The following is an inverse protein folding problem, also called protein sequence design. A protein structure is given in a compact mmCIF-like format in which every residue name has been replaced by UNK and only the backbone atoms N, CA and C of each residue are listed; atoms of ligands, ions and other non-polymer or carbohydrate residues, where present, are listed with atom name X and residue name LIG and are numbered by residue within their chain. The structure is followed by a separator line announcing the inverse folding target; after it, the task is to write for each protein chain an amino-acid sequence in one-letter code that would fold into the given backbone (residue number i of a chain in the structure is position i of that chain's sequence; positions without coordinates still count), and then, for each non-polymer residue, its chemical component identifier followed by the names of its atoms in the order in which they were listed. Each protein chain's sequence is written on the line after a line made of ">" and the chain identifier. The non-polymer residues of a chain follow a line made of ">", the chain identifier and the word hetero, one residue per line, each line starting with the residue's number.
data_IF_704075952407
#
_entry.id   IF_704075952407
#
_cell.length_a   1.000
_cell.length_b   1.000
_cell.length_c   1.000
_cell.angle_alpha   90.00
_cell.angle_beta   90.00
_cell.angle_gamma   90.00
#
_symmetry.space_group_name_H-M   'P 1'
#
loop_
_entity.id
_entity.type
_entity.pdbx_description
1 polymer ?
#
# COMPACT_ATOMS: atom_id res chain seq x y z
N UNK A 1 -7.48 -28.68 11.23
CA UNK A 1 -8.29 -28.55 10.82
C UNK A 1 -8.52 -26.86 10.02
N UNK A 2 -8.68 -26.81 9.09
CA UNK A 2 -9.36 -25.31 8.27
C UNK A 2 -9.75 -24.11 9.15
N UNK A 3 -8.91 -23.63 8.79
CA UNK A 3 -9.33 -22.12 10.11
C UNK A 3 -10.77 -21.43 9.46
N UNK A 4 -11.52 -20.85 10.44
CA UNK A 4 -12.93 -21.06 10.11
C UNK A 4 -13.57 -19.22 10.53
N UNK A 5 -12.48 -19.36 11.64
CA UNK A 5 -12.75 -17.37 12.11
C UNK A 5 -11.13 -17.02 12.24
N UNK A 6 -11.36 -15.74 12.27
CA UNK A 6 -9.73 -14.91 12.25
C UNK A 6 -10.06 -13.81 12.88
N UNK A 7 -9.09 -13.27 13.97
CA UNK A 7 -9.31 -12.55 14.48
C UNK A 7 -8.17 -11.29 13.82
N UNK A 8 -8.52 -10.43 12.81
CA UNK A 8 -7.50 -9.70 12.32
C UNK A 8 -7.59 -8.21 13.11
N UNK A 9 -6.16 -7.71 13.52
CA UNK A 9 -5.89 -6.49 13.85
C UNK A 9 -5.32 -5.17 13.16
N UNK A 10 -5.93 -4.32 13.12
CA UNK A 10 -5.27 -3.12 12.91
C UNK A 10 -5.75 -1.94 13.53
N UNK A 11 -4.66 -1.80 14.93
CA UNK A 11 -5.15 -0.72 15.79
C UNK A 11 -5.07 0.40 14.83
N UNK A 12 -4.24 1.08 14.14
CA UNK A 12 -3.53 2.68 14.36
C UNK A 12 -4.94 2.98 13.68
N UNK A 13 -5.51 2.33 11.98
CA UNK A 13 -6.28 2.33 11.10
C UNK A 13 -7.73 1.57 10.72
N UNK A 14 -8.67 2.11 10.72
CA UNK A 14 -9.59 1.17 10.06
C UNK A 14 -9.66 1.01 8.79
N UNK A 15 -9.52 0.13 8.23
CA UNK A 15 -9.75 -0.41 6.63
C UNK A 15 -10.91 0.71 5.80
N UNK A 16 -11.49 0.80 6.35
CA UNK A 16 -12.71 2.05 6.12
C UNK A 16 -13.15 3.05 6.24
N UNK A 17 -11.33 3.73 6.79
CA UNK A 17 -11.14 4.87 6.99
C UNK A 17 -10.60 5.50 5.30
N UNK A 18 -11.61 6.77 5.22
CA UNK A 18 -11.27 7.47 3.47
C UNK A 18 -9.42 7.91 3.19
N UNK A 19 -9.89 7.47 1.75
CA UNK A 19 -8.69 7.45 1.14
C UNK A 19 -7.94 8.93 1.17
N UNK A 20 -6.72 9.02 0.65
CA UNK A 20 -5.61 10.14 0.90
C UNK A 20 -5.83 10.84 2.17
N UNK A 21 -6.25 10.60 3.23
CA UNK A 21 -5.81 11.08 4.35
C UNK A 21 -4.25 10.57 5.07
N UNK A 22 -3.68 11.23 5.74
CA UNK A 22 -2.48 11.18 5.81
C UNK A 22 -2.11 10.07 6.65
N UNK A 23 -2.94 8.80 7.09
CA UNK A 23 -2.40 7.47 7.68
C UNK A 23 -3.34 6.91 6.99
N UNK A 24 -4.24 6.66 5.81
CA UNK A 24 -4.42 5.67 4.62
C UNK A 24 -3.75 5.37 3.54
N UNK A 25 -3.97 4.02 3.46
CA UNK A 25 -2.41 3.78 2.10
C UNK A 25 -3.22 2.23 1.85
N UNK A 26 -1.95 1.71 1.33
CA UNK A 26 -2.20 0.56 0.57
C UNK A 26 -2.46 -0.38 1.66
N UNK A 27 -1.91 -0.62 2.80
CA UNK A 27 -2.36 -1.33 4.15
C UNK A 27 -4.07 -1.70 4.74
N UNK A 28 -5.07 0.02 4.65
CA UNK A 28 -6.04 -0.49 4.43
C UNK A 28 -6.85 -0.78 3.48
N UNK A 29 -6.14 -0.53 1.95
CA UNK A 29 -6.85 -1.61 0.80
C UNK A 29 -6.51 -2.80 0.79
N UNK A 30 -5.41 -3.49 1.43
CA UNK A 30 -4.84 -4.68 1.74
C UNK A 30 -6.21 -5.54 2.39
N UNK A 31 -6.40 -4.23 3.49
CA UNK A 31 -6.80 -5.70 4.95
C UNK A 31 -8.70 -5.61 4.61
N UNK A 32 -9.03 -4.69 3.86
CA UNK A 32 -10.24 -4.63 3.29
C UNK A 32 -10.57 -5.68 1.92
N UNK A 33 -9.90 -5.58 1.05
CA UNK A 33 -9.92 -6.64 0.01
C UNK A 33 -9.73 -7.82 0.56
N UNK A 34 -8.21 -8.61 1.02
CA UNK A 34 -8.33 -9.59 1.67
C UNK A 34 -9.00 -10.11 2.71
N UNK A 35 -10.04 -9.47 3.38
CA UNK A 35 -11.15 -9.49 4.50
C UNK A 35 -12.02 -10.30 3.70
N UNK A 36 -12.86 -9.76 2.39
CA UNK A 36 -13.97 -9.32 1.48
C UNK A 36 -13.71 -10.79 1.22
N UNK A 37 -12.51 -11.33 0.58
CA UNK A 37 -12.02 -12.44 -0.63
C UNK A 37 -12.29 -13.44 0.66
N UNK A 38 -11.59 -13.41 1.68
CA UNK A 38 -12.02 -14.65 3.07
C UNK A 38 -13.28 -14.26 3.53
N UNK A 39 -13.75 -13.65 3.22
CA UNK A 39 -15.42 -13.77 3.46
C UNK A 39 -16.60 -14.33 2.58
N UNK A 40 -15.89 -14.55 1.02
CA UNK A 40 -16.27 -15.29 0.07
C UNK A 40 -15.77 -16.31 0.11
N UNK A 41 -14.51 -16.69 0.77
CA UNK A 41 -13.77 -17.84 0.93
C UNK A 41 -15.15 -18.79 1.94
N UNK A 42 -15.44 -18.76 2.86
CA UNK A 42 -16.82 -18.39 4.08
C UNK A 42 -15.87 -18.56 5.25
N UNK A 43 -14.98 -17.88 5.36
CA UNK A 43 -14.24 -17.61 6.96
C UNK A 43 -14.96 -16.45 7.48
N UNK A 44 -15.29 -16.57 8.69
CA UNK A 44 -15.54 -15.25 9.67
C UNK A 44 -14.02 -14.59 10.01
N UNK A 45 -14.45 -13.40 9.31
CA UNK A 45 -13.12 -11.89 9.81
C UNK A 45 -13.81 -10.85 10.50
N UNK A 46 -13.27 -11.13 11.98
CA UNK A 46 -13.61 -10.21 12.76
C UNK A 46 -12.42 -9.19 12.61
N UNK A 47 -12.17 -7.77 12.15
CA UNK A 47 -11.34 -6.97 11.89
C UNK A 47 -11.63 -5.92 13.31
N UNK A 48 -10.38 -6.21 14.25
CA UNK A 48 -10.69 -5.25 15.32
C UNK A 48 -9.66 -3.69 14.76
N UNK A 49 -10.28 -2.75 15.15
CA UNK A 49 -9.55 -1.70 15.09
C UNK A 49 -10.04 -0.67 16.46
N UNK A 50 -8.96 0.58 16.09
CA UNK A 50 -9.20 1.29 17.79
C UNK A 50 -10.75 2.48 17.08
N UNK A 51 -11.42 2.95 17.52
CA UNK A 51 -12.62 3.79 17.49
C UNK A 51 -11.72 5.12 18.30
N UNK A 52 -12.04 6.07 17.36
CA UNK A 52 -11.19 7.32 16.60
C UNK A 52 -11.93 8.40 17.04
N UNK A 53 -13.29 7.92 16.69
CA UNK A 53 -14.45 9.33 16.55
C UNK A 53 -15.56 9.07 17.06
N UNK A 54 -16.35 9.89 17.64
CA UNK A 54 -17.55 9.60 18.25
C UNK A 54 -18.51 8.60 17.09
N UNK A 55 -18.16 9.72 16.04
CA UNK A 55 -19.40 8.70 15.09
C UNK A 55 -19.24 7.14 14.61
N UNK A 56 -17.67 6.95 14.86
CA UNK A 56 -17.66 5.68 14.75
C UNK A 56 -17.98 4.20 15.14
N UNK A 57 -18.97 3.46 14.44
CA UNK A 57 -20.14 2.54 14.99
C UNK A 57 -19.42 1.69 15.87
N UNK A 58 -19.91 1.00 16.63
CA UNK A 58 -19.30 -0.36 17.15
C UNK A 58 -19.27 -1.54 16.26
N UNK A 59 -19.80 -1.96 15.72
CA UNK A 59 -19.47 -2.71 14.49
C UNK A 59 -20.43 -2.23 13.17
N UNK A 60 -19.07 -2.84 11.91
CA UNK A 60 -19.43 -2.18 10.73
C UNK A 60 -19.67 -3.47 9.62
N UNK A 61 -20.28 -3.79 8.67
CA UNK A 61 -20.47 -5.05 8.36
C UNK A 61 -20.12 -4.66 6.50
N UNK A 62 -19.95 -3.20 6.05
CA UNK A 62 -19.96 -2.64 4.93
C UNK A 62 -19.04 -3.80 3.78
N UNK A 63 -17.98 -3.98 4.58
CA UNK A 63 -16.84 -5.12 3.75
C UNK A 63 -17.62 -5.86 2.86
N UNK A 64 -18.14 -6.89 3.42
CA UNK A 64 -18.85 -7.89 2.58
C UNK A 64 -19.44 -9.29 3.29
N UNK A 65 -19.83 -10.22 2.97
CA UNK A 65 -20.50 -11.13 3.88
C UNK A 65 -19.17 -11.85 4.84
N UNK A 66 -19.56 -12.42 5.79
CA UNK A 66 -19.02 -13.16 7.15
C UNK A 66 -17.53 -11.74 7.56
N UNK A 67 -17.80 -10.61 7.28
CA UNK A 67 -16.35 -9.87 7.78
C UNK A 67 -17.38 -8.62 8.42
N UNK A 68 -16.65 -7.85 9.54
CA UNK A 68 -17.23 -7.15 10.33
C UNK A 68 -15.90 -6.60 10.79
N UNK A 69 -16.30 -5.15 11.02
CA UNK A 69 -15.00 -3.89 11.33
C UNK A 69 -15.43 -3.55 12.92
N UNK A 70 -14.85 -3.94 13.93
CA UNK A 70 -15.35 -3.87 15.32
C UNK A 70 -14.37 -2.56 15.78
N UNK A 71 -14.79 -1.84 16.33
CA UNK A 71 -14.21 -0.14 16.62
C UNK A 71 -14.21 -0.34 18.39
N UNK A 72 -13.04 -0.73 18.75
CA UNK A 72 -12.67 -0.71 20.36
C UNK A 72 -12.03 0.51 20.91
N UNK A 73 -12.96 0.85 22.03
CA UNK A 73 -12.46 1.98 22.90
C UNK A 73 -11.11 1.66 23.45
N UNK A 74 -9.87 2.75 23.22
CA UNK A 74 -8.88 2.29 23.96
C UNK A 74 -8.62 3.93 24.29
N UNK A 75 -8.09 4.57 25.03
CA UNK A 75 -7.75 6.21 25.17
C UNK A 75 -9.22 6.80 24.73
N UNK A 76 -8.61 7.96 24.77
CA UNK A 76 -9.17 8.99 24.51
C UNK A 76 -9.63 9.35 22.56
N UNK A 77 -10.92 9.23 22.30
CA UNK A 77 -11.28 9.70 20.98
C UNK A 77 -10.88 10.41 20.07
N UNK A 78 -9.71 10.50 19.70
CA UNK A 78 -8.46 11.88 18.95
C UNK A 78 -7.88 10.96 18.19
N UNK A 79 -7.12 11.23 16.84
CA UNK A 79 -6.54 10.92 15.97
C UNK A 79 -4.80 10.77 16.30
N UNK A 80 -4.63 9.60 16.70
CA UNK A 80 -3.23 9.52 17.49
C UNK A 80 -2.17 9.66 16.55
N UNK A 81 -0.53 9.87 17.25
CA UNK A 81 0.34 9.03 16.09
C UNK A 81 0.70 7.83 16.67
N UNK A 82 1.26 7.04 16.30
CA UNK A 82 1.82 5.57 16.14
C UNK A 82 2.41 5.77 17.73
N UNK A 83 3.18 6.57 18.11
CA UNK A 83 3.41 6.52 19.67
C UNK A 83 2.46 6.54 20.78
N UNK A 84 1.76 7.38 20.43
CA UNK A 84 0.55 7.63 21.15
C UNK A 84 -0.42 5.88 21.43
N UNK A 85 -0.55 5.79 20.31
CA UNK A 85 -1.52 4.18 20.27
C UNK A 85 -0.75 3.10 21.15
N UNK A 86 0.45 3.43 21.19
CA UNK A 86 1.69 2.17 21.59
C UNK A 86 1.49 2.67 23.23
N UNK A 87 1.11 3.59 23.79
CA UNK A 87 0.64 4.15 25.34
C UNK A 87 -0.78 3.59 25.53
N UNK A 88 -1.60 3.10 24.48
CA UNK A 88 -2.97 2.39 24.88
C UNK A 88 -3.12 0.95 24.25
N UNK A 89 -2.30 0.20 23.98
CA UNK A 89 -1.95 -1.40 23.54
C UNK A 89 -2.88 -1.85 24.11
N UNK A 90 -2.23 -2.17 25.75
CA UNK A 90 -2.96 -2.79 26.66
C UNK A 90 -4.41 -2.53 27.10
N UNK A 91 -4.67 -1.29 26.79
CA UNK A 91 -6.20 -1.15 26.96
C UNK A 91 -7.11 -1.57 25.74
N UNK A 92 -6.25 -1.35 24.83
CA UNK A 92 -6.98 -1.98 23.13
C UNK A 92 -7.26 -3.41 23.54
N UNK A 93 -6.02 -4.35 23.59
CA UNK A 93 -5.89 -5.47 23.82
C UNK A 93 -7.23 -6.20 24.80
N UNK A 94 -7.07 -5.48 26.07
CA UNK A 94 -8.18 -5.81 26.97
C UNK A 94 -9.89 -6.15 26.52
N UNK A 95 -10.18 -4.44 25.65
CA UNK A 95 -11.37 -4.28 24.82
C UNK A 95 -11.90 -5.09 24.27
N UNK A 96 -10.62 -5.99 23.68
CA UNK A 96 -10.80 -6.64 22.24
C UNK A 96 -10.91 -8.30 23.28
N UNK A 97 -10.09 -8.43 24.22
CA UNK A 97 -10.65 -10.06 25.33
C UNK A 97 -12.05 -9.96 25.76
N UNK A 98 -12.33 -8.63 26.06
CA UNK A 98 -13.91 -8.26 26.92
C UNK A 98 -15.32 -8.74 25.34
N UNK A 99 -14.56 -8.05 24.85
CA UNK A 99 -15.74 -8.47 23.81
C UNK A 99 -15.63 -9.51 23.29
N UNK A 100 -14.47 -10.37 22.91
CA UNK A 100 -14.65 -12.17 22.64
C UNK A 100 -15.15 -12.79 23.48
N UNK A 101 -15.32 -12.45 24.95
CA UNK A 101 -15.37 -13.12 25.99
C UNK A 101 -16.86 -13.00 26.08
N UNK A 102 -17.46 -11.65 26.20
CA UNK A 102 -18.95 -10.93 25.96
C UNK A 102 -19.45 -11.93 24.86
N UNK A 103 -18.86 -12.63 24.16
CA UNK A 103 -19.76 -12.70 22.59
C UNK A 103 -19.83 -14.39 22.40
N UNK A 104 -18.85 -14.97 23.26
CA UNK A 104 -18.49 -16.21 23.15
C UNK A 104 -17.31 -16.65 22.10
N UNK A 105 -16.85 -15.38 21.31
CA UNK A 105 -16.00 -15.69 20.71
C UNK A 105 -14.94 -16.52 20.31
N UNK A 106 -14.57 -17.51 19.79
CA UNK A 106 -13.50 -18.27 19.30
C UNK A 106 -12.47 -17.84 18.32
N UNK A 107 -11.27 -18.02 18.02
CA UNK A 107 -10.65 -17.00 17.14
C UNK A 107 -9.08 -18.59 16.58
N UNK A 108 -9.51 -19.17 15.34
CA UNK A 108 -8.51 -20.40 15.13
C UNK A 108 -7.29 -19.63 14.96
N UNK A 109 -6.77 -18.25 14.16
CA UNK A 109 -5.91 -17.57 13.99
C UNK A 109 -5.65 -15.95 14.38
N UNK A 110 -4.94 -15.58 15.39
CA UNK A 110 -4.87 -14.06 14.96
C UNK A 110 -4.06 -13.83 13.54
N UNK A 111 -4.46 -12.78 12.45
CA UNK A 111 -3.72 -12.04 11.94
C UNK A 111 -3.37 -10.50 12.02
N UNK A 112 -2.15 -10.20 12.76
CA UNK A 112 -2.12 -8.48 12.43
C UNK A 112 -1.11 -7.94 11.69
N UNK A 113 -1.37 -6.81 11.34
CA UNK A 113 -0.97 -6.01 10.74
C UNK A 113 -0.45 -4.65 11.29
N UNK A 114 1.09 -4.44 11.12
CA UNK A 114 2.18 -3.11 11.39
C UNK A 114 2.46 -4.03 12.77
N UNK A 115 3.40 -2.66 13.19
CA UNK A 115 4.05 -3.64 14.33
C UNK A 115 3.15 -3.06 15.92
N UNK A 116 2.19 -2.03 15.49
CA UNK A 116 1.26 -1.84 16.83
C UNK A 116 0.44 -3.17 16.68
N UNK A 117 0.01 -3.52 15.76
CA UNK A 117 -0.97 -4.81 15.87
C UNK A 117 -0.41 -6.00 16.51
N UNK A 118 1.24 -6.22 15.83
CA UNK A 118 1.94 -7.27 16.29
C UNK A 118 2.02 -7.11 17.67
N UNK A 119 2.19 -6.27 18.48
CA UNK A 119 2.02 -6.28 19.72
C UNK A 119 0.94 -6.74 20.64
N UNK A 120 -0.37 -6.31 20.25
CA UNK A 120 -1.43 -6.83 20.42
C UNK A 120 -1.67 -8.41 20.20
N UNK A 121 -1.38 -9.00 19.02
CA UNK A 121 -1.32 -10.37 18.81
C UNK A 121 -0.26 -11.06 19.82
N UNK A 122 1.11 -10.81 19.52
CA UNK A 122 1.68 -11.32 21.02
C UNK A 122 0.84 -11.85 22.48
N UNK A 123 0.08 -10.21 22.56
CA UNK A 123 -0.78 -10.62 24.01
C UNK A 123 -1.75 -11.73 24.11
N UNK A 124 -2.24 -11.82 22.97
CA UNK A 124 -3.39 -12.32 22.76
C UNK A 124 -3.17 -13.88 22.58
N UNK A 125 -1.99 -14.26 22.13
CA UNK A 125 -1.32 -15.60 22.09
C UNK A 125 -0.63 -16.25 23.49
N UNK A 126 -0.05 -14.73 24.11
CA UNK A 126 -0.07 -15.74 25.66
C UNK A 126 -1.42 -15.91 26.33
N UNK A 127 -2.29 -15.00 26.15
CA UNK A 127 -3.74 -15.21 26.78
C UNK A 127 -4.76 -16.10 26.37
N UNK A 128 -4.94 -16.71 25.02
CA UNK A 128 -5.83 -17.58 24.47
C UNK A 128 -5.22 -18.89 23.93
N UNK A 129 -3.52 -18.95 24.35
CA UNK A 129 -3.29 -20.00 23.35
C UNK A 129 -3.17 -19.92 21.55
N UNK A 130 -3.88 -18.86 21.34
CA UNK A 130 -4.24 -18.70 19.50
C UNK A 130 -3.07 -18.28 19.02
N UNK A 131 -2.06 -18.97 18.09
CA UNK A 131 -1.43 -19.07 16.99
C UNK A 131 -1.36 -17.40 16.19
N UNK A 132 -0.55 -17.15 15.97
CA UNK A 132 -0.86 -15.81 14.84
C UNK A 132 0.49 -15.87 14.31
N UNK A 133 0.10 -14.76 12.68
CA UNK A 133 0.77 -14.71 11.71
C UNK A 133 0.44 -13.02 11.72
N UNK A 134 1.51 -12.42 11.26
CA UNK A 134 1.82 -11.13 10.96
C UNK A 134 2.64 -10.49 9.71
N UNK A 135 2.01 -9.15 9.36
CA UNK A 135 2.84 -8.33 8.59
C UNK A 135 2.87 -7.53 8.73
N UNK A 136 4.12 -6.79 8.79
CA UNK A 136 4.82 -5.42 9.07
C UNK A 136 4.20 -4.49 8.21
N UNK A 137 4.00 -4.31 6.71
CA UNK A 137 3.98 -3.46 5.84
C UNK A 137 4.98 -2.54 5.51
N UNK A 138 5.63 -2.46 6.50
CA UNK A 138 6.84 -1.41 6.82
C UNK A 138 7.49 -1.66 7.51
N UNK A 139 8.94 -1.28 7.69
CA UNK A 139 10.06 -2.21 8.86
C UNK A 139 10.98 -0.28 9.26
N UNK A 140 11.04 -0.42 10.74
CA UNK A 140 11.49 0.46 11.12
C UNK A 140 13.04 0.59 10.35
N UNK A 141 13.65 -0.18 11.00
CA UNK A 141 14.96 -0.52 9.87
C UNK A 141 15.41 0.21 8.97
N UNK A 142 14.26 0.15 8.07
CA UNK A 142 14.14 0.86 6.63
C UNK A 142 14.12 1.95 6.51
N UNK A 143 12.82 2.40 7.47
CA UNK A 143 12.38 4.06 7.53
C UNK A 143 13.94 4.55 7.98
N UNK A 144 14.80 4.09 9.19
CA UNK A 144 15.63 4.94 10.19
C UNK A 144 16.58 5.37 8.85
N UNK A 145 16.51 4.45 7.76
CA UNK A 145 18.01 4.25 7.15
C UNK A 145 17.78 5.38 6.31
N UNK A 146 16.51 5.60 5.07
CA UNK A 146 15.94 6.26 4.42
C UNK A 146 15.71 7.62 4.68
N UNK A 147 15.65 8.30 6.30
CA UNK A 147 15.45 9.48 6.51
C UNK A 147 16.33 9.94 6.71
N UNK A 148 16.72 10.80 5.35
CA UNK A 148 17.77 11.89 5.40
C UNK A 148 17.87 12.75 6.38
N UNK A 149 16.96 13.27 7.63
CA UNK A 149 17.43 13.92 8.71
C UNK A 149 16.26 13.66 9.41
N UNK A 150 16.89 12.47 10.20
CA UNK A 150 15.69 11.44 11.10
C UNK A 150 16.22 12.06 12.43
N UNK A 151 15.05 12.68 12.96
CA UNK A 151 15.10 12.69 14.41
C UNK A 151 14.74 10.95 14.99
N UNK A 152 15.59 10.68 15.44
CA UNK A 152 15.87 9.39 16.37
C UNK A 152 14.51 8.90 15.80
N UNK A 153 13.98 7.60 15.20
CA UNK A 153 12.90 7.17 15.82
C UNK A 153 13.05 5.78 16.98
N UNK A 154 12.24 5.87 17.48
CA UNK A 154 12.63 5.50 18.97
C UNK A 154 12.93 4.11 18.60
N UNK A 155 13.93 3.45 19.51
CA UNK A 155 13.95 1.98 19.65
C UNK A 155 13.03 0.98 19.74
N UNK A 156 11.78 1.44 20.60
CA UNK A 156 10.60 1.06 21.29
C UNK A 156 9.70 0.38 19.76
N UNK A 157 9.66 0.78 18.46
CA UNK A 157 9.62 0.29 17.37
C UNK A 157 10.25 -0.98 16.73
N UNK A 158 11.55 -0.82 16.94
CA UNK A 158 12.56 -1.88 16.31
C UNK A 158 12.62 -2.62 17.34
N UNK A 159 12.73 -2.70 18.36
CA UNK A 159 12.35 -3.86 19.71
C UNK A 159 11.03 -4.52 19.70
N UNK A 160 9.94 -3.60 19.64
CA UNK A 160 8.83 -4.24 19.23
C UNK A 160 8.74 -5.32 18.13
N UNK A 161 9.50 -4.73 17.22
CA UNK A 161 9.36 -5.58 15.76
C UNK A 161 10.41 -7.12 15.67
N UNK A 162 11.27 -6.79 16.58
CA UNK A 162 12.07 -8.07 17.28
C UNK A 162 11.31 -8.66 17.92
N UNK A 163 10.44 -8.28 18.95
CA UNK A 163 9.85 -9.20 20.15
C UNK A 163 8.36 -10.10 18.92
N UNK A 164 7.83 -9.03 17.92
CA UNK A 164 6.70 -10.05 17.48
C UNK A 164 7.53 -11.23 16.72
N UNK A 165 8.55 -10.88 15.76
CA UNK A 165 9.43 -11.87 15.58
C UNK A 165 9.54 -13.09 15.91
N UNK A 166 9.99 -13.06 17.43
CA UNK A 166 10.31 -14.13 18.60
C UNK A 166 9.19 -14.40 18.58
N UNK A 167 8.09 -14.00 18.59
CA UNK A 167 6.59 -14.27 18.81
C UNK A 167 5.57 -14.77 17.91
N UNK A 168 6.03 -14.58 16.75
CA UNK A 168 4.89 -14.80 15.51
C UNK A 168 5.25 -16.33 15.43
N UNK A 169 4.17 -17.01 15.01
CA UNK A 169 4.14 -18.46 14.16
C UNK A 169 4.92 -18.25 12.57
N UNK A 170 4.19 -17.04 12.23
CA UNK A 170 4.65 -17.33 10.85
C UNK A 170 4.51 -15.57 10.71
N UNK A 171 5.68 -14.84 9.71
CA UNK A 171 5.46 -13.96 9.46
C UNK A 171 5.53 -13.82 7.60
N UNK A 172 4.20 -12.97 7.27
CA UNK A 172 4.25 -12.72 6.02
C UNK A 172 5.07 -11.58 5.03
N UNK A 173 5.61 -11.67 4.43
CA UNK A 173 6.52 -10.47 3.56
C UNK A 173 5.98 -10.80 2.17
N UNK A 174 5.40 -8.99 1.99
CA UNK A 174 5.03 -8.97 0.98
C UNK A 174 5.99 -9.34 -0.16
N UNK A 175 7.64 -8.97 -0.31
CA UNK A 175 8.17 -9.38 -1.62
C UNK A 175 9.24 -10.53 -1.02
N UNK A 176 10.07 -10.86 -1.99
CA UNK A 176 11.62 -11.14 -1.50
C UNK A 176 12.58 -10.78 -1.37
N UNK A 177 12.46 -9.18 -1.38
CA UNK A 177 13.21 -7.91 -0.96
C UNK A 177 13.07 -7.74 0.73
N UNK A 178 11.45 -7.74 1.13
CA UNK A 178 11.19 -7.64 2.44
C UNK A 178 11.78 -8.81 3.37
N UNK A 179 11.60 -10.23 2.55
CA UNK A 179 12.39 -11.36 3.66
C UNK A 179 13.82 -11.07 3.27
N UNK A 180 14.24 -11.00 2.50
CA UNK A 180 15.64 -10.60 2.90
C UNK A 180 16.07 -9.40 4.00
N UNK A 181 15.48 -8.37 3.94
CA UNK A 181 15.41 -7.39 5.22
C UNK A 181 15.28 -8.23 6.29
N UNK A 182 14.10 -8.66 6.44
CA UNK A 182 13.68 -9.27 7.29
C UNK A 182 15.42 -10.20 8.64
N UNK A 183 15.48 -11.01 7.51
CA UNK A 183 16.60 -11.73 7.70
C UNK A 183 18.13 -11.28 7.84
N UNK A 184 18.03 -10.18 7.09
CA UNK A 184 19.42 -9.47 7.39
C UNK A 184 19.15 -8.80 8.86
N UNK A 185 18.67 -7.83 8.75
CA UNK A 185 18.40 -6.69 9.95
C UNK A 185 17.94 -6.76 11.07
N UNK A 186 16.76 -8.23 11.33
CA UNK A 186 15.96 -8.46 12.30
C UNK A 186 16.72 -10.30 12.63
N UNK A 187 17.09 -10.68 11.89
CA UNK A 187 17.78 -11.95 12.36
C UNK A 187 16.61 -12.96 11.85
N UNK A 188 15.49 -12.87 11.22
CA UNK A 188 14.35 -13.84 10.95
C UNK A 188 15.08 -15.71 10.33
N UNK A 189 14.60 -16.67 10.41
CA UNK A 189 15.04 -17.47 10.05
C UNK A 189 14.32 -17.56 8.64
N UNK A 190 14.66 -18.39 7.56
CA UNK A 190 13.69 -18.26 6.16
C UNK A 190 12.52 -19.17 6.51
N UNK A 191 12.27 -19.87 7.49
CA UNK A 191 11.22 -21.13 7.79
C UNK A 191 9.86 -20.25 8.31
N UNK A 192 10.75 -18.99 9.02
CA UNK A 192 9.33 -17.94 9.82
C UNK A 192 8.75 -17.50 8.93
N UNK A 193 9.37 -16.86 7.57
CA UNK A 193 8.55 -16.04 6.31
C UNK A 193 8.29 -16.90 5.49
N UNK A 194 6.84 -16.81 5.01
CA UNK A 194 6.07 -16.50 3.87
C UNK A 194 6.46 -15.47 2.81
N UNK A 195 6.78 -15.87 1.60
CA UNK A 195 6.28 -14.22 1.06
C UNK A 195 4.44 -14.66 0.09
N UNK A 196 3.96 -13.56 0.35
CA UNK A 196 2.76 -13.37 -0.09
C UNK A 196 2.25 -11.98 -0.40
N UNK A 197 2.36 -11.68 -1.75
CA UNK A 197 2.34 -10.42 -2.35
C UNK A 197 0.78 -9.99 -1.88
N UNK A 198 0.33 -8.76 -1.93
CA UNK A 198 -0.91 -8.28 -2.06
C UNK A 198 -1.25 -8.37 -3.44
N UNK A 199 -2.47 -8.20 -3.52
CA UNK A 199 -3.31 -8.09 -4.32
C UNK A 199 -3.87 -7.15 -5.47
N UNK A 200 -4.96 -7.78 -6.51
CA UNK A 200 -5.10 -6.43 -7.11
C UNK A 200 -6.88 -6.98 -7.56
N UNK A 201 -7.96 -6.32 -7.49
CA UNK A 201 -9.14 -6.04 -8.13
C UNK A 201 -8.98 -5.85 -9.69
N UNK A 202 -8.39 -6.50 -10.58
CA UNK A 202 -9.03 -6.63 -11.94
C UNK A 202 -9.79 -5.77 -12.67
N UNK A 203 -10.84 -6.56 -12.31
CA UNK A 203 -12.15 -5.92 -12.79
C UNK A 203 -12.83 -4.54 -12.56
N UNK A 204 -12.48 -3.78 -11.31
CA UNK A 204 -12.56 -2.77 -10.58
C UNK A 204 -11.67 -1.70 -11.76
N UNK A 205 -10.45 -2.45 -12.14
CA UNK A 205 -9.39 -1.37 -12.66
C UNK A 205 -9.41 -1.36 -14.29
N UNK A 206 -10.49 -2.71 -15.17
CA UNK A 206 -10.55 -2.66 -16.49
C UNK A 206 -11.85 -2.58 -16.57
N UNK A 207 -12.06 -0.78 -16.56
CA UNK A 207 -13.96 -0.26 -17.06
C UNK A 207 -13.65 -0.22 -18.26
N UNK A 208 -13.86 -0.85 -19.45
CA UNK A 208 -13.61 -0.68 -20.40
C UNK A 208 -13.90 0.54 -21.40
N UNK A 209 -12.99 1.62 -21.00
CA UNK A 209 -13.15 3.04 -21.21
C UNK A 209 -11.75 3.08 -22.08
N UNK A 210 -11.86 3.68 -23.48
CA UNK A 210 -10.33 4.06 -23.57
C UNK A 210 -9.63 4.79 -23.07
N UNK A 211 -8.23 4.93 -23.18
CA UNK A 211 -7.74 5.84 -23.04
C UNK A 211 -7.87 7.18 -23.54
N UNK A 212 -8.26 7.13 -24.70
CA UNK A 212 -9.06 8.95 -25.30
C UNK A 212 -9.93 9.12 -24.54
N UNK A 213 -11.12 8.72 -24.27
CA UNK A 213 -12.29 8.90 -23.27
C UNK A 213 -12.31 9.12 -22.14
N UNK A 214 -11.20 8.53 -21.24
CA UNK A 214 -10.53 8.80 -19.81
C UNK A 214 -10.02 10.24 -19.49
N UNK A 215 -8.84 10.60 -21.19
CA UNK A 215 -8.33 11.89 -20.96
C UNK A 215 -9.29 12.72 -21.36
N UNK A 216 -10.52 12.98 -21.88
CA UNK A 216 -11.60 13.97 -22.07
C UNK A 216 -12.15 14.04 -20.96
N UNK A 217 -12.73 13.19 -20.58
CA UNK A 217 -13.23 12.96 -18.72
C UNK A 217 -12.14 13.43 -18.04
N UNK A 218 -11.51 13.94 -18.09
CA UNK A 218 -10.02 14.50 -17.19
C UNK A 218 -10.06 15.91 -17.45
N UNK A 219 -10.57 16.21 -18.79
CA UNK A 219 -10.05 17.85 -19.52
C UNK A 219 -9.24 17.84 -20.02
N UNK A 220 -8.64 16.73 -20.07
CA UNK A 220 -7.22 17.20 -20.91
C UNK A 220 -7.15 16.37 -22.62
N UNK A 221 -6.30 16.81 -23.55
CA UNK A 221 -6.65 16.67 -24.63
C UNK A 221 -6.53 14.83 -25.22
N UNK A 222 -7.64 14.19 -25.75
CA UNK A 222 -7.50 13.39 -26.03
C UNK A 222 -6.63 12.52 -26.57
N UNK A 223 -5.71 13.33 -27.55
CA UNK A 223 -4.65 12.90 -28.57
C UNK A 223 -3.35 13.12 -27.29
N UNK A 224 -3.45 13.61 -26.77
CA UNK A 224 -2.00 13.82 -25.45
C UNK A 224 -1.57 12.71 -24.94
N UNK A 225 -0.23 13.22 -24.65
CA UNK A 225 0.22 11.92 -23.16
C UNK A 225 0.05 12.41 -22.25
N UNK A 226 -0.60 11.57 -21.00
CA UNK A 226 -0.21 12.42 -19.29
C UNK A 226 0.46 10.67 -19.07
N UNK A 227 1.13 11.38 -18.03
CA UNK A 227 2.01 11.07 -16.98
C UNK A 227 1.57 11.30 -15.59
N UNK A 228 1.40 10.02 -14.81
CA UNK A 228 0.61 10.36 -13.88
C UNK A 228 1.66 9.40 -12.37
N UNK A 229 1.33 10.61 -11.62
CA UNK A 229 1.53 9.94 -10.27
C UNK A 229 0.73 9.73 -9.45
N UNK A 230 0.31 8.82 -8.53
CA UNK A 230 -0.36 8.67 -7.50
C UNK A 230 0.17 8.06 -6.29
N UNK A 231 -0.09 9.14 -5.10
CA UNK A 231 0.09 8.55 -3.74
C UNK A 231 -0.14 9.75 -2.59
N UNK A 232 0.76 9.33 -1.55
CA UNK A 232 0.55 10.59 -0.48
C UNK A 232 1.77 11.37 -1.01
N UNK A 233 1.56 12.39 -0.84
CA UNK A 233 2.87 13.68 -1.22
C UNK A 233 3.84 13.63 0.44
N UNK A 234 4.68 12.41 0.45
CA UNK A 234 5.71 12.50 0.86
C UNK A 234 7.03 12.90 0.31
N UNK A 235 8.28 13.25 1.21
CA UNK A 235 9.70 13.14 0.48
C UNK A 235 9.96 11.99 0.35
N UNK A 236 9.97 10.88 0.64
CA UNK A 236 10.10 9.60 0.15
C UNK A 236 9.59 8.67 -0.98
N UNK A 237 8.62 9.68 -1.69
CA UNK A 237 7.79 8.97 -2.82
C UNK A 237 8.64 9.98 -3.82
N UNK A 238 9.42 10.62 -3.62
CA UNK A 238 10.40 11.59 -4.69
C UNK A 238 9.74 12.17 -5.83
N UNK A 239 8.63 12.66 -5.63
CA UNK A 239 7.85 13.36 -6.90
C UNK A 239 8.65 14.47 -7.50
N UNK A 240 9.38 15.41 -6.71
CA UNK A 240 10.92 16.40 -7.29
C UNK A 240 11.18 15.64 -8.47
N UNK A 241 11.87 14.38 -8.28
CA UNK A 241 12.52 14.31 -9.37
C UNK A 241 11.57 13.74 -10.55
N UNK A 242 10.51 13.87 -10.94
CA UNK A 242 9.39 13.92 -11.71
C UNK A 242 9.48 15.01 -12.09
N UNK A 243 9.13 16.51 -11.40
CA UNK A 243 9.04 17.76 -11.69
C UNK A 243 10.51 18.05 -12.66
N UNK A 244 11.80 17.46 -11.86
CA UNK A 244 13.14 17.52 -12.44
C UNK A 244 13.25 17.22 -14.07
N UNK A 245 12.96 16.13 -13.91
CA UNK A 245 12.89 14.86 -15.07
C UNK A 245 11.63 16.03 -16.39
N UNK A 246 10.80 16.53 -15.83
CA UNK A 246 10.50 18.03 -16.67
C UNK A 246 11.01 18.46 -17.23
N UNK A 247 11.59 19.15 -16.72
CA UNK A 247 13.08 20.36 -16.78
C UNK A 247 14.03 19.86 -17.50
N UNK A 248 14.47 18.54 -17.34
CA UNK A 248 15.05 18.04 -18.12
C UNK A 248 14.70 17.83 -20.15
N UNK A 249 12.79 17.15 -20.24
CA UNK A 249 12.48 17.22 -21.01
C UNK A 249 12.39 18.48 -21.65
N UNK A 250 12.27 19.51 -21.06
CA UNK A 250 12.09 20.98 -22.13
C UNK A 250 13.40 21.37 -22.82
N UNK A 251 14.42 21.02 -22.04
CA UNK A 251 15.69 21.10 -22.99
C UNK A 251 15.89 20.11 -24.09
N UNK A 252 15.94 19.26 -23.79
CA UNK A 252 16.44 17.95 -24.84
C UNK A 252 15.15 17.76 -25.66
N UNK A 253 13.63 17.49 -26.01
CA UNK A 253 12.70 17.38 -26.08
C UNK A 253 11.93 18.64 -25.90
N UNK A 254 11.61 19.45 -26.05
CA UNK A 254 10.81 20.89 -26.21
C UNK A 254 9.35 20.02 -27.28
N UNK A 255 9.77 19.95 -28.21
CA UNK A 255 8.25 19.31 -28.96
C UNK A 255 7.47 18.21 -28.46
N UNK A 256 8.28 17.48 -27.60
CA UNK A 256 7.63 16.35 -26.94
C UNK A 256 6.09 17.28 -25.82
N UNK A 257 6.63 18.35 -25.27
CA UNK A 257 6.26 18.56 -23.80
C UNK A 257 5.28 19.04 -24.52
N UNK A 258 4.63 19.76 -26.01
CA UNK A 258 2.96 20.54 -26.49
C UNK A 258 1.89 19.67 -25.99
N UNK A 259 2.50 18.01 -26.10
CA UNK A 259 1.17 17.32 -26.07
C UNK A 259 1.55 16.37 -24.98
N UNK A 260 1.72 16.52 -23.65
CA UNK A 260 2.38 16.01 -23.08
C UNK A 260 1.68 16.74 -21.13
N UNK A 261 1.24 15.98 -20.26
CA UNK A 261 0.62 16.82 -19.10
C UNK A 261 0.98 15.70 -18.29
N UNK A 262 1.61 16.58 -17.25
CA UNK A 262 1.29 15.17 -16.00
C UNK A 262 0.42 15.97 -14.76
N UNK A 263 0.06 14.69 -14.09
CA UNK A 263 -1.15 14.46 -13.28
C UNK A 263 -0.69 14.25 -11.82
N UNK A 264 -0.64 14.91 -10.81
CA UNK A 264 -0.43 14.50 -9.67
C UNK A 264 -2.06 14.01 -8.97
N UNK A 265 -2.08 12.88 -8.45
CA UNK A 265 -3.04 12.36 -7.23
C UNK A 265 -2.42 12.42 -6.00
N UNK A 266 -2.98 12.76 -5.02
CA UNK A 266 -2.70 12.56 -3.70
C UNK A 266 -3.07 13.96 -3.19
N UNK A 267 -2.36 13.95 -1.86
CA UNK A 267 -3.06 15.16 -1.12
C UNK A 267 -3.64 15.96 -1.08
N UNK A 268 -3.67 17.56 -0.54
CA UNK A 268 -4.76 18.25 -0.52
C UNK A 268 -3.61 19.72 -1.20
N UNK A 269 -4.30 20.08 -2.60
CA UNK A 269 -3.46 20.86 -3.18
C UNK A 269 -3.92 22.17 -2.30
N UNK A 270 -4.88 22.25 -1.61
CA UNK A 270 -5.75 23.46 -1.14
C UNK A 270 -4.97 23.79 0.88
N UNK A 271 -4.50 22.69 1.27
CA UNK A 271 -4.36 22.75 2.80
C UNK A 271 -3.12 23.90 2.50
N UNK A 272 -3.52 24.44 3.07
CA UNK A 272 -1.56 25.74 3.21
C UNK A 272 -0.45 25.01 4.21
N UNK A 273 -0.81 24.24 4.85
CA UNK A 273 -0.09 23.46 5.86
C UNK A 273 0.41 22.14 5.49
N UNK A 274 0.31 21.73 4.07
CA UNK A 274 0.82 21.08 3.74
C UNK A 274 2.16 21.68 2.86
N UNK A 275 3.44 20.78 3.82
CA UNK A 275 4.81 21.74 3.53
C UNK A 275 5.63 21.01 2.45
N UNK A 276 5.03 19.72 1.92
CA UNK A 276 5.53 19.26 0.91
C UNK A 276 4.66 19.24 -0.47
N UNK A 277 3.51 19.79 -0.32
CA UNK A 277 2.97 20.07 -1.47
C UNK A 277 3.17 21.16 -1.61
N UNK A 278 2.95 22.35 -0.99
CA UNK A 278 3.52 23.59 -1.17
C UNK A 278 4.97 23.95 -2.12
N UNK A 279 5.98 23.12 -1.41
CA UNK A 279 7.49 22.76 -1.98
C UNK A 279 7.03 22.75 -3.14
N UNK A 280 6.45 21.46 -4.03
CA UNK A 280 6.44 21.01 -4.69
C UNK A 280 5.89 22.30 -6.19
N UNK A 281 4.64 22.77 -5.44
CA UNK A 281 3.60 23.41 -6.38
C UNK A 281 5.03 24.78 -6.73
N UNK A 282 5.88 25.57 -6.04
CA UNK A 282 6.75 26.57 -6.02
C UNK A 282 7.97 26.23 -6.84
N UNK A 283 8.33 24.51 -7.06
CA UNK A 283 9.20 24.21 -7.43
C UNK A 283 8.71 23.93 -9.10
N UNK A 284 7.82 23.77 -9.03
CA UNK A 284 7.08 23.72 -10.76
C UNK A 284 6.64 24.92 -11.16
N UNK A 285 6.87 26.42 -10.40
CA UNK A 285 6.88 27.50 -11.22
C UNK A 285 8.40 27.68 -11.30
N UNK A 286 9.55 27.33 -10.38
CA UNK A 286 10.56 27.45 -10.12
C UNK A 286 11.29 27.19 -11.37
N UNK A 287 11.13 25.83 -11.95
CA UNK A 287 11.15 24.97 -13.30
C UNK A 287 10.90 26.02 -14.52
N UNK A 288 9.66 26.35 -14.40
CA UNK A 288 8.84 26.63 -15.62
C UNK A 288 7.99 25.99 -16.15
N UNK A 289 7.52 24.59 -15.72
CA UNK A 289 6.79 23.76 -15.90
C UNK A 289 5.35 23.96 -15.14
N UNK A 290 4.84 24.53 -14.47
CA UNK A 290 3.60 24.67 -14.00
C UNK A 290 2.54 24.69 -14.81
N UNK A 291 2.80 24.87 -16.10
CA UNK A 291 1.12 24.63 -17.17
C UNK A 291 1.51 23.19 -17.32
N UNK A 292 2.35 22.55 -17.23
CA UNK A 292 2.46 21.01 -17.38
C UNK A 292 1.88 20.02 -16.77
N UNK A 293 1.70 21.05 -15.50
CA UNK A 293 1.50 20.06 -14.09
C UNK A 293 0.17 20.43 -13.57
N UNK A 294 -0.61 19.52 -13.14
CA UNK A 294 -1.88 19.50 -12.20
C UNK A 294 -1.84 18.66 -10.97
N UNK A 295 -2.28 19.12 -10.02
CA UNK A 295 -2.08 18.97 -8.34
C UNK A 295 -3.58 18.53 -7.88
N UNK A 296 -4.15 17.23 -8.81
CA UNK A 296 -5.69 16.43 -8.11
C UNK A 296 -6.02 16.60 -6.93
N UNK A 297 -5.29 16.81 -6.10
CA UNK A 297 -5.90 16.46 -4.77
C UNK A 297 -6.11 14.75 -4.93
N UNK A 298 -6.54 14.41 -3.27
CA UNK A 298 -6.23 12.96 -3.42
C UNK A 298 -8.06 12.67 -3.73
N UNK A 299 -7.94 11.59 -4.44
CA UNK A 299 -9.26 10.66 -5.17
C UNK A 299 -9.32 9.09 -4.50
N UNK A 300 -11.02 9.36 -4.39
CA UNK A 300 -11.24 7.87 -4.05
C UNK A 300 -10.99 6.83 -4.90
N UNK A 301 -10.70 5.43 -3.91
CA UNK A 301 -10.17 4.52 -5.23
C UNK A 301 -11.46 4.01 -5.93
N UNK A 302 -12.84 4.05 -6.17
CA UNK A 302 -13.64 4.04 -7.55
C UNK A 302 -13.22 5.42 -8.46
N UNK A 303 -12.33 6.05 -8.30
CA UNK A 303 -11.81 7.44 -9.19
C UNK A 303 -11.03 7.01 -9.96
N UNK A 304 -10.22 6.11 -9.35
CA UNK A 304 -8.68 6.23 -9.63
C UNK A 304 -8.09 5.35 -11.81
N UNK A 305 -9.58 4.31 -11.47
CA UNK A 305 -9.39 3.58 -12.87
C UNK A 305 -9.28 4.53 -14.02
N UNK A 306 -10.32 5.78 -14.07
CA UNK A 306 -10.12 6.73 -14.86
C UNK A 306 -8.62 7.18 -15.13
N UNK A 307 -8.18 7.37 -13.96
CA UNK A 307 -6.74 8.04 -13.87
C UNK A 307 -5.84 7.13 -14.69
N UNK A 308 -5.96 6.05 -14.26
CA UNK A 308 -4.89 4.99 -14.79
C UNK A 308 -5.38 4.87 -16.13
N UNK A 309 -6.49 4.44 -16.58
CA UNK A 309 -7.29 4.39 -17.99
C UNK A 309 -5.95 5.28 -19.07
N UNK A 310 -6.18 6.68 -18.27
CA UNK A 310 -5.94 8.39 -19.12
C UNK A 310 -3.99 8.25 -19.26
N UNK A 311 -3.65 7.52 -18.35
CA UNK A 311 -1.96 7.82 -18.33
C UNK A 311 -1.33 6.83 -19.53
N UNK A 312 -0.60 7.92 -20.49
CA UNK A 312 0.47 6.85 -20.58
C UNK A 312 1.44 5.95 -20.15
N UNK A 313 1.55 6.34 -19.10
CA UNK A 313 2.52 5.81 -18.12
C UNK A 313 2.39 6.19 -16.23
N UNK A 314 2.64 5.52 -15.65
CA UNK A 314 2.64 6.04 -14.08
C UNK A 314 3.78 5.72 -13.61
N UNK A 315 4.35 6.95 -12.87
CA UNK A 315 5.73 7.22 -12.14
C UNK A 315 5.63 7.25 -10.98
N UNK A 316 6.89 6.31 -10.64
CA UNK A 316 7.01 5.82 -8.89
C UNK A 316 8.63 6.16 -8.79
N UNK A 317 8.95 7.28 -9.07
CA UNK A 317 10.50 7.64 -7.90
C UNK A 317 11.21 7.40 -7.16
N UNK A 318 9.71 6.79 -5.81
CA UNK A 318 10.16 6.19 -4.83
C UNK A 318 11.64 6.04 -4.01
N UNK A 319 12.38 6.79 -3.39
CA UNK A 319 13.19 5.92 -2.58
C UNK A 319 12.71 5.00 -1.87
N UNK A 320 11.99 4.61 -1.89
CA UNK A 320 11.27 3.32 -0.87
C UNK A 320 9.94 2.43 -1.09
N UNK A 321 10.24 1.76 -1.52
CA UNK A 321 8.04 0.89 -1.98
C UNK A 321 8.29 -0.72 -1.05
N UNK A 322 7.28 -0.80 -0.45
CA UNK A 322 7.51 -2.28 0.19
C UNK A 322 7.33 -2.85 -0.60
N UNK A 323 5.97 -2.67 -1.50
CA UNK A 323 5.39 -3.87 -2.40
C UNK A 323 4.56 -2.77 -3.98
N UNK A 324 4.63 -1.56 -3.79
CA UNK A 324 4.24 -0.80 -4.83
C UNK A 324 2.55 -1.30 -5.85
N UNK A 325 1.76 -1.23 -4.43
CA UNK A 325 -0.33 -1.59 -4.55
C UNK A 325 -0.18 -0.58 -5.78
N UNK A 326 -0.02 0.78 -6.02
CA UNK A 326 -0.24 2.01 -7.16
C UNK A 326 0.41 1.47 -8.76
N UNK A 327 1.25 0.65 -8.73
CA UNK A 327 2.05 0.19 -9.36
C UNK A 327 1.47 -1.44 -10.33
N UNK A 328 0.91 -1.98 -9.65
CA UNK A 328 -0.04 -3.03 -9.30
C UNK A 328 -1.44 -2.71 -10.38
N UNK A 329 -2.13 -1.28 -9.27
CA UNK A 329 -3.49 -0.96 -9.93
C UNK A 329 -3.39 -0.23 -11.42
N UNK A 330 -2.18 0.25 -11.85
CA UNK A 330 -1.85 1.18 -12.87
C UNK A 330 -1.21 -0.11 -13.73
N UNK A 331 -0.83 -1.34 -13.77
CA UNK A 331 -0.73 -2.93 -14.66
C UNK A 331 -1.95 -3.19 -14.59
N UNK A 332 -2.66 -2.75 -13.72
CA UNK A 332 -4.34 -4.08 -14.02
C UNK A 332 -4.90 -3.03 -14.94
N UNK A 333 -4.67 -1.71 -15.27
CA UNK A 333 -5.79 -1.10 -15.84
C UNK A 333 -4.81 -0.98 -17.09
N UNK A 334 -3.68 -1.87 -17.64
CA UNK A 334 -3.06 -1.77 -18.74
C UNK A 334 -2.25 -0.77 -19.03
N UNK A 335 -1.58 0.08 -18.37
CA UNK A 335 -0.74 1.24 -18.09
C UNK A 335 0.67 0.75 -17.48
N UNK A 336 2.11 0.82 -18.41
CA UNK A 336 3.17 0.73 -17.99
C UNK A 336 3.68 1.47 -16.85
N UNK A 337 4.66 1.07 -16.28
CA UNK A 337 4.88 2.11 -14.99
C UNK A 337 6.69 2.17 -15.22
N UNK A 338 6.95 3.41 -15.00
CA UNK A 338 8.34 3.82 -14.63
C UNK A 338 8.48 3.61 -13.33
N UNK A 339 9.62 2.85 -12.61
CA UNK A 339 9.73 2.37 -11.47
C UNK A 339 10.89 2.86 -11.38
N UNK A 340 11.35 3.19 -10.00
CA UNK A 340 13.26 3.57 -9.32
C UNK A 340 13.40 2.17 -8.92
N UNK A 341 14.39 1.28 -9.06
CA UNK A 341 14.55 -0.12 -8.81
C UNK A 341 14.88 0.04 -7.14
N UNK A 342 13.73 -0.46 -6.78
CA UNK A 342 13.45 -0.33 -4.79
C UNK A 342 12.52 -1.31 -4.52
N UNK A 343 13.00 -2.12 -3.10
CA UNK A 343 11.97 -2.69 -2.90
C UNK A 343 11.18 -3.47 -3.53
N UNK A 344 9.75 -3.29 -3.35
CA UNK A 344 9.20 -4.22 -3.85
C UNK A 344 8.97 -4.03 -5.60
N UNK A 345 9.35 -2.37 -6.01
CA UNK A 345 9.02 -2.61 -7.30
C UNK A 345 10.14 -3.10 -8.57
N UNK A 346 11.69 -3.21 -7.83
CA UNK A 346 11.99 -4.21 -8.68
C UNK A 346 11.91 -5.38 -9.19
N UNK A 347 10.56 -6.00 -8.50
CA UNK A 347 10.20 -7.54 -8.67
C UNK A 347 8.65 -7.23 -9.16
N UNK A 348 8.04 -6.05 -9.16
CA UNK A 348 6.64 -6.05 -9.26
C UNK A 348 6.93 -5.52 -11.32
N UNK A 349 7.65 -4.58 -11.02
CA UNK A 349 7.86 -4.08 -12.43
C UNK A 349 8.81 -4.73 -13.16
N UNK A 350 8.62 -5.09 -14.91
CA UNK A 350 9.85 -5.86 -15.26
C UNK A 350 10.19 -5.18 -16.67
N UNK A 351 11.27 -4.84 -16.42
CA UNK A 351 12.27 -3.64 -17.13
C UNK A 351 12.04 -4.20 -18.87
N UNK A 352 11.43 -3.19 -19.81
CA UNK A 352 11.65 -3.07 -21.07
C UNK A 352 10.10 -4.50 -21.11
N UNK A 353 9.56 -5.04 -20.25
CA UNK A 353 7.98 -5.68 -20.43
C UNK A 353 6.58 -5.01 -20.01
N UNK A 354 6.98 -4.36 -18.80
CA UNK A 354 5.77 -3.95 -18.59
C UNK A 354 6.07 -2.76 -17.83
N UNK A 355 7.19 -2.19 -18.01
CA UNK A 355 7.57 -0.50 -17.87
C UNK A 355 9.12 -0.71 -18.00
N UNK A 356 9.23 0.67 -17.38
CA UNK A 356 11.06 0.36 -17.09
C UNK A 356 11.38 1.18 -15.77
N UNK A 357 12.75 0.35 -15.38
CA UNK A 357 13.30 1.04 -14.05
C UNK A 357 14.19 2.19 -14.65
N UNK A 358 14.45 2.72 -13.17
CA UNK A 358 15.71 3.71 -13.57
C UNK A 358 15.95 3.76 -12.26
N UNK A 359 17.57 4.28 -11.53
CA UNK A 359 17.97 4.54 -10.68
C UNK A 359 16.76 5.71 -9.57
N UNK A 360 17.24 5.46 -8.51
CA UNK A 360 16.30 6.44 -7.49
C UNK A 360 16.61 7.55 -7.79
N UNK A 361 16.17 8.95 -7.45
CA UNK A 361 16.97 10.05 -7.32
C UNK A 361 17.38 10.79 -8.79
N UNK A 362 17.41 9.97 -9.93
CA UNK A 362 17.98 10.01 -11.70
C UNK A 362 16.65 10.58 -12.25
N UNK A 363 17.09 12.07 -12.61
CA UNK A 363 16.00 13.02 -13.36
C UNK A 363 16.48 12.52 -14.58
N UNK A 364 17.46 12.81 -15.08
CA UNK A 364 17.80 12.25 -16.11
C UNK A 364 17.69 11.07 -16.91
N UNK A 365 17.83 9.87 -15.87
CA UNK A 365 17.32 8.54 -16.15
C UNK A 365 15.50 8.31 -16.53
N UNK A 366 14.95 9.04 -16.09
CA UNK A 366 13.40 9.22 -15.88
C UNK A 366 12.88 9.78 -16.93
N UNK A 367 13.20 10.94 -17.78
CA UNK A 367 13.63 11.88 -18.93
C UNK A 367 13.86 10.97 -20.16
N UNK A 368 14.65 10.11 -19.74
CA UNK A 368 15.28 9.18 -20.95
C UNK A 368 14.05 7.97 -21.37
N UNK A 369 13.38 7.58 -20.02
CA UNK A 369 12.74 6.44 -19.95
C UNK A 369 11.81 6.97 -20.95
N UNK A 370 11.05 8.43 -20.37
CA UNK A 370 9.77 8.98 -21.04
C UNK A 370 9.51 9.32 -22.42
N UNK A 371 11.20 10.11 -22.59
CA UNK A 371 11.59 9.82 -24.26
C UNK A 371 11.24 8.20 -24.61
N UNK A 372 11.82 7.64 -24.44
CA UNK A 372 11.42 5.95 -24.80
C UNK A 372 10.28 5.65 -25.29
N UNK A 373 9.18 5.80 -24.39
CA UNK A 373 8.14 5.28 -24.26
C UNK A 373 7.01 6.41 -24.94
N UNK A 374 7.59 7.64 -25.19
CA UNK A 374 6.54 8.85 -25.94
C UNK A 374 6.74 8.26 -27.27
N UNK A 375 8.39 8.12 -27.83
CA UNK A 375 9.27 7.65 -29.12
C UNK A 375 8.11 6.31 -30.05
N UNK A 376 8.13 5.77 -28.85
CA UNK A 376 8.16 4.20 -29.61
C UNK A 376 6.06 3.69 -28.94
N UNK A 377 5.10 4.67 -29.46
CA UNK A 377 3.74 3.98 -29.08
C UNK A 377 3.13 2.35 -29.04
N UNK A 378 4.30 2.37 -29.71
CA UNK A 378 3.79 0.82 -30.26
C UNK A 378 3.93 -0.27 -29.20
N UNK A 379 5.60 0.29 -28.90
CA UNK A 379 5.81 -0.65 -27.76
C UNK A 379 5.36 -0.33 -26.57
N UNK A 380 4.76 0.96 -26.10
CA UNK A 380 4.04 1.28 -25.16
C UNK A 380 3.13 0.18 -24.63
N UNK A 381 1.92 0.95 -26.13
CA UNK A 381 1.07 -0.19 -25.48
C UNK A 381 0.76 -2.12 -25.88
N UNK A 382 2.39 -2.18 -26.04
CA UNK A 382 2.64 -3.78 -26.05
C UNK A 382 3.13 -3.67 -24.55
N UNK A 383 3.97 -3.26 -23.64
CA UNK A 383 4.32 -2.99 -22.42
C UNK A 383 3.12 -2.92 -21.43
N UNK A 384 1.64 -2.14 -21.72
CA UNK A 384 0.74 -2.41 -21.07
C UNK A 384 -0.02 -3.63 -21.18
N UNK A 385 -0.01 -3.81 -22.36
CA UNK A 385 -0.66 -5.49 -22.46
C UNK A 385 -0.01 -6.45 -21.42
N UNK A 386 1.32 -6.54 -21.48
CA UNK A 386 2.06 -7.69 -20.64
C UNK A 386 1.97 -6.87 -19.18
N UNK A 387 1.77 -5.94 -18.69
CA UNK A 387 1.87 -5.10 -17.48
C UNK A 387 0.29 -5.82 -16.64
N UNK A 388 -1.16 -5.73 -17.61
CA UNK A 388 -2.07 -6.25 -17.72
C UNK A 388 -2.00 -7.58 -17.25
N UNK A 389 -1.33 -8.81 -18.14
CA UNK A 389 -1.19 -10.07 -18.10
C UNK A 389 -0.62 -10.60 -16.45
N UNK A 390 0.36 -9.69 -15.94
CA UNK A 390 1.26 -10.04 -15.15
C UNK A 390 0.21 -9.85 -13.69
N UNK A 391 -0.43 -8.62 -13.94
CA UNK A 391 -1.09 -7.65 -13.17
C UNK A 391 -2.18 -8.95 -12.33
N UNK A 392 -3.00 -9.79 -13.79
CA UNK A 392 -4.10 -11.16 -13.54
C UNK A 392 -3.35 -12.45 -12.22
N UNK A 393 -1.95 -12.07 -12.14
CA UNK A 393 -1.77 -13.05 -11.04
C UNK A 393 -1.59 -12.69 -9.88
N UNK A 394 -2.09 -11.27 -9.70
CA UNK A 394 -2.16 -10.78 -8.31
C UNK A 394 -3.24 -10.72 -8.05
N UNK A 395 -4.52 -11.30 -8.40
CA UNK A 395 -5.85 -11.64 -7.82
C UNK A 395 -6.25 -11.98 -6.37
N UNK A 396 -7.23 -11.06 -6.09
CA UNK A 396 -6.83 -10.91 -4.63
C UNK A 396 -7.64 -12.48 -4.03
N UNK A 397 -8.29 -13.06 -4.70
CA UNK A 397 -8.95 -14.50 -4.71
C UNK A 397 -7.96 -15.78 -4.59
N UNK A 398 -6.60 -15.21 -5.35
CA UNK A 398 -5.52 -16.04 -5.53
C UNK A 398 -4.86 -15.67 -4.19
N UNK A 399 -4.36 -14.52 -4.05
CA UNK A 399 -3.67 -14.38 -2.39
C UNK A 399 -4.64 -14.62 -1.46
N UNK A 400 -5.87 -14.65 -1.24
CA UNK A 400 -6.84 -14.71 -0.02
C UNK A 400 -6.56 -16.52 0.24
N UNK A 401 -6.22 -16.79 -1.14
CA UNK A 401 -6.77 -18.68 -1.29
C UNK A 401 -5.06 -19.53 -0.41
N UNK A 402 -4.24 -18.40 -1.10
CA UNK A 402 -2.43 -18.96 -0.76
C UNK A 402 -2.30 -18.34 0.61
N UNK A 403 -2.66 -17.39 1.60
CA UNK A 403 -3.07 -16.94 2.84
C UNK A 403 -3.62 -18.33 3.63
N UNK A 404 -4.62 -18.55 3.56
CA UNK A 404 -5.63 -19.44 4.16
C UNK A 404 -4.69 -20.53 3.95
N UNK A 405 -4.18 -21.03 3.13
CA UNK A 405 -3.52 -22.36 3.16
C UNK A 405 -2.10 -22.17 4.50
N UNK A 406 -1.53 -21.39 3.93
CA UNK A 406 -0.52 -20.29 5.59
C UNK A 406 -1.34 -20.37 6.63
N UNK A 407 -2.44 -20.20 6.91
CA UNK A 407 -3.47 -19.96 8.12
C UNK A 407 -3.86 -21.29 8.75
N UNK A 408 -4.14 -22.64 7.79
CA UNK A 408 -4.31 -23.70 7.98
C UNK A 408 -2.89 -24.51 8.94
N UNK A 409 -1.89 -24.13 8.23
CA UNK A 409 -0.77 -25.00 8.61
C UNK A 409 -0.56 -23.96 9.64
N UNK A 410 -0.43 -22.96 9.81
CA UNK A 410 -0.07 -21.84 11.42
C UNK A 410 -1.19 -22.93 12.28
N UNK A 411 -2.34 -23.15 11.85
CA UNK A 411 -3.03 -23.49 13.08
C UNK A 411 -3.02 -24.82 13.55
N UNK A 412 -2.87 -25.55 12.41
CA UNK A 412 -2.50 -27.50 12.63
C UNK A 412 -1.27 -28.01 13.22
N UNK A 413 -0.66 -26.83 13.42
CA UNK A 413 0.67 -26.90 14.14
C UNK A 413 0.40 -26.92 15.39
N UNK A 414 -0.59 -26.03 16.11
CA UNK A 414 -1.14 -26.01 17.63
C UNK A 414 -1.79 -27.60 18.12
N UNK A 415 -2.28 -28.62 17.03
CA UNK A 415 -2.77 -29.29 17.35
C UNK A 415 -1.36 -30.66 18.21
N UNK A 416 -0.46 -30.76 16.87
CA UNK A 416 0.59 -31.37 17.12
C UNK A 416 1.35 -31.30 18.39
N UNK A 417 1.32 -30.33 18.85
CA UNK A 417 2.39 -29.79 20.31
C UNK A 417 1.24 -29.55 21.35
N UNK A 418 0.19 -29.75 21.62
CA UNK A 418 -0.68 -30.11 22.70
C UNK A 418 -1.16 -31.95 22.81
#
# INVERSE_FOLDING_TARGET
>A
MPVRRIALISVHTSPLAPMGGAKTGGMNVYIRELSRELGHQGISVDIFTRRSHELDPEIDSSIGENVRVIYLKAGPLLPWTPEEHYGHLSEFTAALMAFAALRNLQYDIVYSHYWLSGWVAAKLKEAWGTRFAHMYHTLGHMKKRIALNARYQPDVRIMTEMQILQSADRIIAATPAEQAQLRWLYRATRKQITVIPPGVNAGHFQKGMSAHEARESLGLKPDGHMLLFVGRIEPLKAVDTILEALHVLRERAPAMLRRLHFMIVGGDPHRGDDREMNRLQAMSVDLGIDRLVSFAGAKEQSELPRYYTAATAVIMPSDYESFGMVALEAMSSGTPVIASQVGGLQFLVRDQETGFHMPAREPISLADCIIQLLSNPGKTASMGLSASRVAKTYAWSEIARRLRRVFDEVADQALKNA
#
